data_IF_690877861290
#
_entry.id   IF_690877861290
#
_cell.length_a   1.000
_cell.length_b   1.000
_cell.length_c   1.000
_cell.angle_alpha   90.00
_cell.angle_beta   90.00
_cell.angle_gamma   90.00
#
_symmetry.space_group_name_H-M   'P 1'
#
loop_
_entity.id
_entity.type
_entity.pdbx_description
1 polymer ?
#
# COMPACT_ATOMS: atom_id res chain seq x y z
N UNK A 1 -11.50 50.14 -0.20
CA UNK A 1 -10.11 50.42 -0.44
C UNK A 1 -10.10 49.29 1.00
N UNK A 2 -9.09 48.37 1.20
CA UNK A 2 -8.96 47.06 1.70
C UNK A 2 -10.50 45.93 1.08
N UNK A 3 -10.13 45.18 0.51
CA UNK A 3 -9.11 44.20 0.47
C UNK A 3 -9.05 43.46 1.66
N UNK A 4 -9.84 41.98 1.17
CA UNK A 4 -9.48 41.22 2.51
C UNK A 4 -9.73 39.86 1.99
N UNK A 5 -8.54 39.32 1.39
CA UNK A 5 -7.94 38.09 1.65
C UNK A 5 -8.89 37.03 0.88
N UNK A 6 -8.27 36.58 -0.30
CA UNK A 6 -8.91 35.04 -1.11
C UNK A 6 -7.78 33.96 0.22
N UNK A 7 -8.64 33.73 0.97
CA UNK A 7 -8.58 32.24 1.61
C UNK A 7 -7.88 31.51 0.96
N UNK A 8 -6.22 31.26 0.33
CA UNK A 8 -5.70 30.26 -0.32
C UNK A 8 -6.04 29.17 0.58
N UNK A 9 -6.69 28.07 0.06
CA UNK A 9 -7.06 26.87 0.55
C UNK A 9 -5.90 26.54 0.43
N UNK A 10 -5.73 25.59 1.70
CA UNK A 10 -4.23 24.90 2.19
C UNK A 10 -4.53 24.25 1.23
N UNK A 11 -3.26 23.60 0.40
CA UNK A 11 -3.07 22.60 -0.63
C UNK A 11 -2.66 21.86 0.07
N UNK A 12 -2.88 20.81 1.01
CA UNK A 12 -2.86 19.84 1.53
C UNK A 12 -1.94 18.65 0.60
N UNK A 13 -1.05 18.01 0.92
CA UNK A 13 -0.52 16.85 0.13
C UNK A 13 -0.94 15.73 0.96
N UNK A 14 -1.91 15.18 -0.58
CA UNK A 14 -2.65 14.24 -0.21
C UNK A 14 -1.81 12.67 -0.05
N UNK A 15 -1.90 11.89 1.28
CA UNK A 15 -1.37 10.79 1.51
C UNK A 15 -1.94 9.04 1.23
N UNK A 16 -1.59 8.78 0.60
CA UNK A 16 -2.23 7.14 0.34
C UNK A 16 -1.19 6.31 0.90
N UNK A 17 -1.80 5.45 1.34
CA UNK A 17 -1.24 4.00 2.14
C UNK A 17 -1.56 2.99 1.45
N UNK A 18 -0.45 3.09 0.47
CA UNK A 18 -0.92 1.55 -0.42
C UNK A 18 -0.13 0.07 0.55
N UNK A 19 -1.24 -0.99 0.29
CA UNK A 19 -0.37 -2.64 0.50
C UNK A 19 0.33 -2.66 -0.71
N UNK A 20 1.67 -2.40 -1.32
CA UNK A 20 2.42 -2.68 -2.12
C UNK A 20 2.96 -4.10 -2.34
N UNK A 21 2.08 -5.37 -2.58
CA UNK A 21 2.35 -7.24 -2.32
C UNK A 21 3.54 -7.02 -3.60
N UNK A 22 4.09 -6.20 -4.39
CA UNK A 22 5.25 -6.61 -5.35
C UNK A 22 4.25 -7.45 -6.65
N UNK A 23 2.86 -7.45 -6.92
CA UNK A 23 2.19 -7.68 -7.70
C UNK A 23 1.76 -6.61 -9.22
N UNK A 24 1.13 -7.03 -9.80
CA UNK A 24 0.86 -5.88 -11.02
C UNK A 24 0.18 -4.83 -10.42
N UNK A 25 -0.98 -5.06 -9.68
CA UNK A 25 -2.04 -4.22 -9.45
C UNK A 25 -1.61 -3.29 -8.70
N UNK A 26 -1.01 -3.36 -7.34
CA UNK A 26 -0.48 -2.80 -6.62
C UNK A 26 0.71 -1.96 -6.44
N UNK A 27 1.30 -2.62 -8.03
CA UNK A 27 2.12 -1.84 -8.35
C UNK A 27 1.76 -0.73 -9.76
N UNK A 28 0.48 -0.94 -9.74
CA UNK A 28 0.30 0.22 -10.98
C UNK A 28 -0.25 1.03 -10.01
N UNK A 29 -1.29 1.02 -8.91
CA UNK A 29 -1.78 1.90 -7.96
C UNK A 29 -0.71 2.88 -7.28
N UNK A 30 0.77 2.22 -7.03
CA UNK A 30 1.70 3.21 -6.54
C UNK A 30 2.47 3.77 -7.66
N UNK A 31 2.24 3.54 -8.61
CA UNK A 31 3.08 3.99 -10.19
C UNK A 31 1.93 5.16 -10.43
N UNK A 32 0.23 5.25 -10.67
CA UNK A 32 -0.40 5.84 -11.06
C UNK A 32 -0.70 6.96 -10.21
N UNK A 33 -0.40 6.65 -8.54
CA UNK A 33 -0.45 7.89 -7.82
C UNK A 33 0.67 8.67 -7.60
N UNK A 34 1.88 7.84 -8.01
CA UNK A 34 3.13 9.23 -7.84
C UNK A 34 2.78 9.95 -9.49
N UNK A 35 2.24 9.52 -10.07
CA UNK A 35 1.74 10.13 -11.48
C UNK A 35 1.29 11.82 -11.12
N UNK A 36 0.88 11.71 -9.87
CA UNK A 36 -0.24 12.95 -10.00
C UNK A 36 0.70 13.87 -9.00
N UNK A 37 0.24 15.16 -9.10
CA UNK A 37 0.99 16.05 -8.17
C UNK A 37 0.38 16.26 -6.63
N UNK A 38 0.60 16.69 -5.71
CA UNK A 38 0.65 16.96 -4.28
C UNK A 38 0.10 15.68 -3.79
N UNK A 39 0.63 14.75 -4.46
CA UNK A 39 0.52 13.11 -4.04
C UNK A 39 1.85 12.80 -2.71
N UNK A 40 1.64 12.18 -2.18
CA UNK A 40 2.50 11.34 -1.11
C UNK A 40 2.10 10.10 -0.93
N UNK A 41 2.62 8.65 -1.60
CA UNK A 41 2.10 6.93 -1.11
C UNK A 41 3.08 6.63 -0.55
N UNK A 42 2.92 6.08 0.71
CA UNK A 42 3.07 5.24 1.88
C UNK A 42 2.95 3.75 1.77
N UNK A 43 3.99 2.94 0.91
CA UNK A 43 3.70 1.68 0.77
C UNK A 43 4.21 1.04 1.85
N UNK A 44 3.13 0.00 1.91
CA UNK A 44 3.05 -1.47 2.82
C UNK A 44 3.47 -2.93 2.40
N UNK A 45 4.57 -3.35 3.03
CA UNK A 45 4.68 -5.40 2.36
C UNK A 45 4.14 -5.82 3.50
N UNK A 46 3.18 -6.36 3.69
CA UNK A 46 2.96 -7.50 4.73
C UNK A 46 4.04 -9.06 4.30
N UNK A 47 4.79 -8.92 5.30
CA UNK A 47 5.86 -10.15 4.93
C UNK A 47 5.15 -11.28 5.48
N UNK A 48 4.99 -12.19 4.62
CA UNK A 48 4.44 -13.62 4.78
C UNK A 48 5.96 -14.56 4.83
N UNK A 49 6.17 -15.35 6.43
CA UNK A 49 7.38 -15.61 6.67
C UNK A 49 7.41 -17.32 6.24
N UNK A 50 6.40 -17.84 5.45
CA UNK A 50 6.60 -18.77 4.50
C UNK A 50 6.78 -18.76 3.06
N UNK A 51 6.99 -17.74 2.53
CA UNK A 51 7.07 -17.35 1.02
C UNK A 51 8.74 -17.53 0.93
N UNK A 52 9.09 -18.31 0.06
CA UNK A 52 10.87 -18.66 -0.20
C UNK A 52 10.99 -17.62 -1.38
N UNK A 53 9.97 -16.37 -2.14
CA UNK A 53 10.00 -15.91 -2.53
C UNK A 53 10.68 -14.60 -2.61
N UNK A 54 9.96 -13.77 -0.93
CA UNK A 54 10.02 -12.48 -0.43
C UNK A 54 11.43 -11.87 -0.43
N UNK A 55 12.06 -12.23 -0.91
CA UNK A 55 13.34 -11.51 -1.04
C UNK A 55 13.85 -11.02 -2.57
N UNK A 56 13.07 -11.94 -3.31
CA UNK A 56 13.33 -11.56 -4.63
C UNK A 56 12.16 -10.21 -4.90
N UNK A 57 11.18 -10.55 -4.52
CA UNK A 57 10.25 -9.66 -4.70
C UNK A 57 10.48 -8.29 -3.95
N UNK A 58 11.03 -8.12 -2.66
CA UNK A 58 11.54 -6.75 -2.24
C UNK A 58 12.43 -6.36 -3.05
N UNK A 59 13.77 -7.04 -3.59
CA UNK A 59 14.70 -6.57 -4.50
C UNK A 59 13.97 -6.10 -5.92
N UNK A 60 12.92 -6.35 -6.46
CA UNK A 60 12.10 -6.27 -7.24
C UNK A 60 11.57 -4.55 -7.06
N UNK A 61 10.62 -5.15 -6.28
CA UNK A 61 9.76 -3.47 -5.52
C UNK A 61 10.94 -2.52 -5.52
N UNK A 62 12.41 -2.94 -4.96
CA UNK A 62 13.53 -2.26 -4.72
C UNK A 62 13.78 -1.20 -6.11
N UNK A 63 13.78 -2.05 -7.09
CA UNK A 63 14.61 -1.72 -8.35
C UNK A 63 13.15 -1.00 -8.98
N UNK A 64 11.99 -0.69 -8.70
CA UNK A 64 11.32 -0.14 -9.48
C UNK A 64 10.96 1.34 -8.93
N UNK A 65 10.83 1.20 -7.52
CA UNK A 65 11.29 2.79 -6.62
C UNK A 65 12.32 3.50 -7.14
N UNK A 66 13.25 2.49 -7.43
CA UNK A 66 14.76 3.54 -7.85
C UNK A 66 14.16 3.90 -9.39
N UNK A 67 13.21 3.59 -10.26
CA UNK A 67 13.21 3.51 -11.54
C UNK A 67 12.07 4.98 -11.61
N UNK A 68 10.89 4.82 -10.51
CA UNK A 68 9.91 5.76 -10.38
C UNK A 68 10.66 6.86 -10.11
N UNK A 69 11.58 7.27 -8.81
CA UNK A 69 12.67 8.34 -8.65
C UNK A 69 13.10 8.71 -9.52
N UNK A 70 13.68 7.64 -10.58
CA UNK A 70 14.30 8.74 -11.96
C UNK A 70 13.79 9.45 -12.96
N UNK A 71 12.21 8.50 -13.03
CA UNK A 71 11.28 9.27 -13.71
C UNK A 71 11.16 10.53 -13.33
N UNK A 72 11.56 10.73 -12.57
CA UNK A 72 10.86 11.99 -11.82
C UNK A 72 9.83 12.45 -12.08
N UNK A 73 8.45 11.83 -11.40
CA UNK A 73 6.91 12.31 -11.20
C UNK A 73 6.84 12.91 -10.13
N UNK A 74 5.75 13.83 -9.87
CA UNK A 74 5.34 15.29 -9.39
C UNK A 74 4.89 14.18 -7.76
N UNK A 75 4.55 13.04 -7.82
CA UNK A 75 3.72 12.90 -6.49
C UNK A 75 5.32 11.74 -5.89
N UNK A 76 5.28 11.95 -4.72
CA UNK A 76 6.37 11.14 -3.49
C UNK A 76 5.90 9.64 -2.85
N UNK A 77 7.38 8.83 -3.31
CA UNK A 77 7.25 8.12 -2.73
C UNK A 77 8.39 7.86 -1.30
N UNK A 78 7.10 7.10 -0.47
CA UNK A 78 8.16 6.72 0.90
C UNK A 78 8.87 5.65 0.83
N UNK A 79 9.88 5.58 1.93
CA UNK A 79 10.45 4.09 1.94
C UNK A 79 9.43 2.96 2.56
N UNK A 80 9.59 1.75 2.19
CA UNK A 80 8.74 0.43 1.67
C UNK A 80 9.21 0.42 3.31
N UNK A 81 8.02 0.57 3.91
CA UNK A 81 7.02 -0.30 5.43
C UNK A 81 7.54 -1.64 5.22
N UNK A 82 8.13 -2.67 5.84
CA UNK A 82 7.92 -4.10 5.48
C UNK A 82 7.35 -4.56 6.82
N UNK A 83 5.90 -4.72 7.41
CA UNK A 83 5.12 -5.07 8.20
C UNK A 83 5.23 -6.53 8.67
N UNK A 84 5.27 -6.95 9.86
CA UNK A 84 5.11 -8.41 10.35
C UNK A 84 3.83 -8.75 9.93
N UNK A 85 3.44 -10.24 9.35
CA UNK A 85 2.13 -10.79 9.35
C UNK A 85 1.28 -10.47 10.40
N UNK A 86 0.41 -9.89 10.52
CA UNK A 86 -0.63 -9.60 11.94
C UNK A 86 -1.39 -10.74 12.16
N UNK A 87 -1.66 -10.98 13.62
CA UNK A 87 -2.53 -11.85 14.06
C UNK A 87 -4.21 -11.36 13.87
N UNK A 88 -4.29 -12.39 12.65
CA UNK A 88 -5.89 -12.53 12.18
C UNK A 88 -6.87 -13.25 13.50
N UNK A 89 -6.03 -13.91 14.61
CA UNK A 89 -7.29 -14.04 15.99
C UNK A 89 -7.86 -12.78 16.46
N UNK A 90 -7.23 -11.82 15.92
CA UNK A 90 -7.74 -10.33 16.87
C UNK A 90 -8.48 -10.09 15.98
N UNK A 91 -9.55 -10.61 14.97
CA UNK A 91 -10.17 -10.17 14.06
C UNK A 91 -10.82 -11.15 13.61
N UNK A 92 -11.89 -11.69 14.71
CA UNK A 92 -12.64 -12.94 13.96
C UNK A 92 -13.42 -13.06 13.24
N UNK A 93 -14.10 -11.70 12.59
CA UNK A 93 -14.65 -11.45 11.69
C UNK A 93 -14.32 -11.74 10.30
N UNK A 94 -13.02 -10.64 10.67
CA UNK A 94 -12.20 -11.32 8.96
C UNK A 94 -11.73 -12.83 8.80
N UNK A 95 -11.20 -13.24 9.70
CA UNK A 95 -11.47 -14.45 9.59
C UNK A 95 -12.48 -15.81 8.97
N UNK A 96 -13.69 -15.19 9.74
CA UNK A 96 -15.21 -15.99 9.01
C UNK A 96 -15.11 -16.11 7.97
N UNK A 97 -15.13 -13.90 7.61
CA UNK A 97 -15.39 -13.57 6.00
C UNK A 97 -14.34 -14.48 5.48
N UNK A 98 -13.25 -14.75 5.22
CA UNK A 98 -12.13 -15.16 4.26
C UNK A 98 -11.82 -16.69 4.77
N UNK A 99 -12.58 -17.20 5.66
CA UNK A 99 -13.05 -18.83 5.78
C UNK A 99 -13.96 -19.02 4.51
N UNK A 100 -15.30 -18.40 4.58
CA UNK A 100 -16.49 -18.65 3.66
C UNK A 100 -15.94 -18.10 2.35
N UNK A 101 -15.07 -17.31 2.42
CA UNK A 101 -14.88 -16.87 0.42
C UNK A 101 -13.50 -17.75 0.44
N UNK A 102 -13.04 -18.70 1.12
CA UNK A 102 -11.87 -19.35 1.14
C UNK A 102 -12.30 -21.17 0.25
N UNK A 103 -13.47 -21.35 1.68
CA UNK A 103 -14.48 -22.47 0.71
C UNK A 103 -15.29 -22.71 -0.83
N UNK A 104 -15.52 -20.87 -0.70
CA UNK A 104 -16.15 -20.73 -2.32
C UNK A 104 -15.76 -20.92 -3.21
N UNK A 105 -14.22 -20.10 -3.32
CA UNK A 105 -13.86 -20.24 -4.39
C UNK A 105 -11.97 -20.04 -4.21
N UNK A 106 -11.95 -20.37 -2.78
CA UNK A 106 -10.38 -20.41 -2.80
C UNK A 106 -9.07 -19.71 -2.72
N UNK A 107 -9.59 -17.93 -2.03
CA UNK A 107 -8.54 -17.45 -2.30
C UNK A 107 -7.86 -17.70 -1.08
N UNK A 108 -6.75 -16.62 -0.98
CA UNK A 108 -5.25 -17.07 -0.18
C UNK A 108 -5.42 -16.41 1.06
N UNK A 109 -4.55 -16.90 2.27
CA UNK A 109 -4.40 -16.35 3.36
C UNK A 109 -4.28 -15.17 3.53
N UNK A 110 -3.47 -14.36 2.40
CA UNK A 110 -3.50 -13.05 2.44
C UNK A 110 -4.16 -12.45 2.65
N UNK A 111 -5.17 -12.40 1.75
CA UNK A 111 -6.52 -11.63 1.39
C UNK A 111 -7.34 -11.32 3.01
N UNK A 112 -6.57 -12.35 4.01
CA UNK A 112 -6.94 -12.04 5.44
C UNK A 112 -6.14 -10.81 6.35
N UNK A 113 -4.70 -11.59 5.75
CA UNK A 113 -3.73 -10.78 6.63
C UNK A 113 -4.25 -9.04 5.86
N UNK A 114 -4.03 -9.02 5.01
CA UNK A 114 -4.19 -7.58 4.51
C UNK A 114 -5.48 -6.97 4.46
N UNK A 115 -6.99 -7.76 4.76
CA UNK A 115 -7.71 -7.04 6.03
C UNK A 115 -7.21 -6.41 7.25
N UNK A 116 -6.72 -7.31 7.83
CA UNK A 116 -6.48 -7.25 9.39
C UNK A 116 -5.55 -6.13 9.64
N UNK A 117 -4.26 -6.11 8.36
CA UNK A 117 -3.69 -4.95 8.82
C UNK A 117 -4.00 -3.96 8.16
N UNK A 118 -4.96 -3.36 7.33
CA UNK A 118 -5.73 -2.33 6.85
C UNK A 118 -6.74 -1.96 8.17
N UNK A 119 -7.14 -2.82 9.14
CA UNK A 119 -8.12 -2.38 10.11
C UNK A 119 -7.16 -1.56 10.99
N UNK A 120 -5.59 -2.10 11.24
CA UNK A 120 -5.04 -1.70 12.58
C UNK A 120 -4.73 -0.29 11.70
N UNK A 121 -4.67 0.42 11.14
CA UNK A 121 -3.92 1.38 10.52
C UNK A 121 -5.13 2.85 10.23
#
# INVERSE_FOLDING_TARGET
MADQGATAAASGCERHAVLWTGGWDSTFRVLDLLSRSRVVVQPYYVLDPGRRSHRVEMARMAEIAAAAAARGWPGRLEPLEVVAMPDTARHPDIREAWSALHAEIGIGTQYAWLAAFARER
#
